data_IF_145712976269
#
_entry.id   IF_145712976269
#
_cell.length_a   1.000
_cell.length_b   1.000
_cell.length_c   1.000
_cell.angle_alpha   90.00
_cell.angle_beta   90.00
_cell.angle_gamma   90.00
#
_symmetry.space_group_name_H-M   'P 1'
#
loop_
_entity.id
_entity.type
_entity.pdbx_description
1 polymer ?
#
# COMPACT_ATOMS: atom_id res chain seq x y z
N UNK A 1 -4.93 -9.24 -0.99
CA UNK A 1 -4.98 -8.23 -0.29
C UNK A 1 -3.59 -7.51 0.30
N UNK A 2 -3.49 -6.39 -0.10
CA UNK A 2 -2.39 -5.76 0.39
C UNK A 2 -2.83 -4.46 1.51
N UNK A 3 -2.11 -4.63 2.63
CA UNK A 3 -2.42 -3.56 3.60
C UNK A 3 -0.98 -2.80 4.24
N UNK A 4 -1.33 -1.45 4.28
CA UNK A 4 -0.44 -0.86 5.60
C UNK A 4 -1.08 -0.49 7.15
N UNK A 5 -0.35 -0.87 7.84
CA UNK A 5 -0.61 -1.34 9.34
C UNK A 5 0.15 -1.15 10.37
N UNK A 6 0.02 -0.59 11.46
CA UNK A 6 0.56 -0.35 12.85
C UNK A 6 0.93 -1.73 13.35
N UNK A 7 2.26 -2.05 13.42
CA UNK A 7 2.63 -3.12 14.30
C UNK A 7 1.51 -3.98 15.26
N UNK A 8 1.60 -2.89 16.35
CA UNK A 8 0.42 -2.99 17.33
C UNK A 8 -0.98 -3.20 17.07
N UNK A 9 -1.34 -4.34 17.43
CA UNK A 9 -2.75 -4.55 16.90
C UNK A 9 -3.68 -3.88 17.30
N UNK A 10 -3.76 -2.65 18.40
CA UNK A 10 -4.43 -1.95 18.37
C UNK A 10 -3.93 -0.24 17.84
N UNK A 11 -3.03 -0.73 17.46
CA UNK A 11 -2.55 0.96 16.94
C UNK A 11 -3.21 1.68 15.93
N UNK A 12 -3.10 3.35 15.54
CA UNK A 12 -3.83 4.00 14.96
C UNK A 12 -3.12 4.84 14.14
N UNK A 13 -2.45 4.51 12.86
CA UNK A 13 -2.12 5.22 12.22
C UNK A 13 -2.08 6.60 11.52
N UNK A 14 -4.37 7.08 11.48
CA UNK A 14 -4.52 7.87 11.21
C UNK A 14 -4.05 9.28 11.48
N UNK A 15 -3.27 9.52 12.65
CA UNK A 15 -2.64 10.26 13.25
C UNK A 15 -1.41 11.24 12.58
N UNK A 16 -0.74 9.58 12.39
CA UNK A 16 0.43 9.81 11.34
C UNK A 16 0.76 9.93 9.97
N UNK A 17 -0.16 9.29 9.41
CA UNK A 17 -0.13 9.60 7.94
C UNK A 17 -1.12 10.48 7.59
N UNK A 18 -0.88 11.19 6.27
CA UNK A 18 -1.85 11.66 5.63
C UNK A 18 -2.76 11.31 4.37
N UNK A 19 -1.75 10.58 3.69
CA UNK A 19 -2.09 9.42 2.45
C UNK A 19 -1.10 8.38 2.63
N UNK A 20 -1.65 7.59 1.69
CA UNK A 20 -0.62 7.08 1.41
C UNK A 20 -0.94 6.30 -0.80
N UNK A 21 0.36 6.49 -1.21
CA UNK A 21 0.04 5.79 -2.81
C UNK A 21 0.34 4.70 -3.10
N UNK A 22 -0.75 4.11 -3.89
CA UNK A 22 -0.27 2.70 -4.08
C UNK A 22 -0.03 2.21 -5.36
N UNK A 23 0.76 2.08 -6.21
CA UNK A 23 1.14 2.28 -7.65
C UNK A 23 1.44 0.72 -8.40
N UNK A 24 -0.16 0.25 -7.97
CA UNK A 24 -0.50 -0.77 -9.49
C UNK A 24 0.38 -1.33 -10.33
N UNK A 25 0.32 -2.47 -10.93
CA UNK A 25 0.84 -2.40 -12.38
C UNK A 25 0.23 -1.57 -13.11
N UNK A 26 0.97 -1.11 -14.60
CA UNK A 26 0.20 -0.31 -15.81
C UNK A 26 -1.23 -0.93 -16.19
N UNK A 27 -1.31 -2.26 -16.42
CA UNK A 27 -2.68 -3.56 -16.52
C UNK A 27 -3.91 -2.57 -15.67
N UNK A 28 -3.93 -2.53 -14.20
CA UNK A 28 -4.57 -2.25 -13.59
C UNK A 28 -5.24 -1.16 -13.78
N UNK A 29 -6.82 -0.86 -14.06
CA UNK A 29 -7.41 0.41 -14.15
C UNK A 29 -7.75 0.91 -12.83
N UNK A 30 -7.34 2.45 -13.03
CA UNK A 30 -6.27 3.51 -11.99
C UNK A 30 -5.63 2.57 -11.35
N UNK A 31 -4.70 2.43 -11.86
CA UNK A 31 -3.05 2.05 -11.26
C UNK A 31 -2.90 2.51 -10.06
N UNK A 32 -2.93 4.06 -9.98
CA UNK A 32 -2.21 4.83 -8.89
C UNK A 32 -3.26 4.66 -7.95
N UNK A 33 -3.40 4.17 -6.77
CA UNK A 33 -4.57 4.08 -5.70
C UNK A 33 -4.12 5.24 -4.45
N UNK A 34 -4.80 5.89 -4.58
CA UNK A 34 -4.52 7.37 -3.42
C UNK A 34 -5.60 6.72 -1.94
N UNK A 35 -5.22 6.64 -0.93
CA UNK A 35 -6.17 6.10 0.31
C UNK A 35 -5.88 7.64 1.48
N UNK A 36 -6.73 8.30 1.82
CA UNK A 36 -6.34 9.33 3.06
C UNK A 36 -6.63 9.03 4.17
N UNK A 37 -7.48 7.72 4.61
CA UNK A 37 -7.60 7.37 5.60
C UNK A 37 -7.50 5.81 5.60
N UNK A 38 -7.59 5.17 7.09
CA UNK A 38 -7.71 3.93 7.81
C UNK A 38 -8.45 3.28 7.30
N UNK A 39 -8.77 2.01 6.78
CA UNK A 39 -7.53 1.23 6.88
C UNK A 39 -6.97 1.35 5.21
N UNK A 40 -5.36 1.43 5.30
CA UNK A 40 -4.90 1.96 4.08
C UNK A 40 -4.86 0.10 3.64
N UNK A 41 -5.50 -0.06 2.94
CA UNK A 41 -5.89 -1.54 2.53
C UNK A 41 -6.37 -1.64 0.44
N UNK A 42 -5.38 -1.83 -0.34
CA UNK A 42 -6.13 -2.51 -1.58
C UNK A 42 -6.38 -4.03 -1.67
N UNK A 43 -7.74 -4.32 -2.75
CA UNK A 43 -7.94 -5.70 -3.05
C UNK A 43 -7.75 -5.86 -4.09
N UNK A 44 -7.45 -6.76 -4.87
CA UNK A 44 -6.98 -6.89 -6.58
C UNK A 44 -7.26 -8.07 -6.66
N UNK A 45 -7.29 -8.63 -7.57
CA UNK A 45 -6.91 -9.76 -8.74
C UNK A 45 -5.72 -9.77 -9.38
N UNK A 46 -5.13 -10.85 -9.72
CA UNK A 46 -4.03 -10.91 -10.87
C UNK A 46 -3.85 -12.15 -10.85
N UNK A 47 -2.40 -12.17 -12.23
CA UNK A 47 -2.14 -13.30 -12.30
C UNK A 47 -0.66 -13.35 -12.55
N UNK A 48 0.26 -12.53 -12.03
CA UNK A 48 1.51 -12.46 -11.84
C UNK A 48 1.64 -11.72 -10.64
N UNK A 49 2.94 -12.15 -10.57
CA UNK A 49 3.54 -10.94 -9.32
C UNK A 49 4.45 -9.86 -9.68
N UNK A 50 4.59 -9.19 -9.04
CA UNK A 50 5.18 -7.65 -8.98
C UNK A 50 5.60 -6.58 -7.95
N UNK A 51 6.81 -5.54 -8.50
CA UNK A 51 7.15 -4.88 -7.51
C UNK A 51 5.91 -3.60 -7.67
N UNK A 52 5.29 -3.47 -6.47
CA UNK A 52 4.45 -2.83 -6.20
C UNK A 52 5.27 -1.18 -5.45
N UNK A 53 5.72 -0.16 -6.18
CA UNK A 53 6.24 0.86 -5.22
C UNK A 53 4.31 1.61 -4.21
N UNK A 54 5.30 1.95 -2.80
CA UNK A 54 4.01 2.58 -2.19
C UNK A 54 4.83 4.10 -1.43
N UNK A 55 4.21 5.16 -1.72
CA UNK A 55 4.56 6.16 -1.32
C UNK A 55 3.59 6.52 -0.09
N UNK A 56 4.02 6.88 1.13
CA UNK A 56 3.66 7.00 2.69
C UNK A 56 3.56 8.43 2.75
N UNK A 57 2.78 9.55 3.07
CA UNK A 57 2.83 10.91 3.34
C UNK A 57 2.60 10.84 4.77
N UNK A 58 3.50 11.88 5.11
CA UNK A 58 3.28 11.75 6.84
C UNK A 58 2.71 13.32 7.09
N UNK A 59 1.73 13.21 8.04
CA UNK A 59 1.62 14.92 8.15
C UNK A 59 2.45 15.39 9.28
N UNK A 60 3.15 16.27 8.28
CA UNK A 60 4.07 17.64 8.90
C UNK A 60 3.65 18.70 8.88
N UNK A 61 3.82 19.92 9.50
CA UNK A 61 4.23 20.94 9.85
C UNK A 61 4.36 21.80 8.32
N UNK A 62 5.59 21.35 8.49
CA UNK A 62 6.75 21.60 6.86
C UNK A 62 6.37 20.75 6.25
N UNK A 63 7.27 21.19 4.81
CA UNK A 63 7.88 20.37 3.98
C UNK A 63 7.21 19.03 3.67
N UNK A 64 5.93 18.42 2.57
CA UNK A 64 5.82 16.75 2.63
C UNK A 64 6.50 16.28 2.55
N UNK A 65 6.95 15.68 3.64
CA UNK A 65 7.78 14.19 3.90
C UNK A 65 7.27 12.95 3.20
N UNK A 66 7.83 12.25 2.44
CA UNK A 66 7.44 11.15 2.08
C UNK A 66 8.06 10.04 2.08
N UNK A 67 7.60 8.70 2.43
CA UNK A 67 9.02 7.54 2.53
C UNK A 67 8.29 6.97 1.44
N UNK A 68 8.78 6.11 0.63
CA UNK A 68 8.81 5.04 -0.30
C UNK A 68 9.14 3.64 -0.21
N UNK A 69 8.49 2.81 -0.02
CA UNK A 69 8.77 1.56 0.20
C UNK A 69 8.41 0.76 -1.11
N UNK A 70 9.09 0.32 -1.70
CA UNK A 70 9.26 -1.06 -2.57
C UNK A 70 8.82 -2.44 -2.19
N UNK A 71 7.44 -2.78 -2.35
CA UNK A 71 7.18 -4.31 -2.18
C UNK A 71 6.71 -4.94 -3.57
N UNK A 72 7.72 -6.32 -2.79
CA UNK A 72 7.62 -7.32 -4.08
C UNK A 72 6.37 -8.23 -3.97
N UNK A 73 5.52 -7.90 -4.89
CA UNK A 73 4.48 -8.96 -4.14
C UNK A 73 4.60 -10.07 -5.46
N UNK A 74 4.41 -11.03 -4.60
CA UNK A 74 4.26 -12.37 -5.12
C UNK A 74 3.14 -13.46 -5.17
N UNK A 75 2.83 -14.53 -6.52
CA UNK A 75 1.54 -14.82 -6.61
C UNK A 75 2.29 -16.47 -6.11
N UNK A 76 2.37 -16.73 -4.66
CA UNK A 76 2.79 -18.09 -4.35
C UNK A 76 1.30 -19.03 -5.11
N UNK A 77 1.91 -19.90 -6.10
CA UNK A 77 0.53 -21.02 -6.47
C UNK A 77 0.41 -22.03 -5.73
N UNK A 78 -0.50 -21.89 -5.30
CA UNK A 78 -1.42 -23.27 -4.97
C UNK A 78 -0.49 -24.60 -5.13
N UNK A 79 0.08 -25.23 -4.76
CA UNK A 79 0.57 -26.87 -5.11
C UNK A 79 -0.80 -27.84 -4.41
N UNK A 80 -1.90 -27.83 -5.13
CA UNK A 80 -3.03 -28.64 -5.40
C UNK A 80 -2.19 -29.72 -5.53
N UNK A 81 -2.07 -31.15 -4.01
CA UNK A 81 -1.89 -32.01 -4.69
C UNK A 81 -2.72 -32.95 -4.54
#
# INVERSE_FOLDING_TARGET
KIYLRSADVNGDLSCLIQRCVFHLHPEYPNHKRELKSTPFAIQETGYAGFHLPIEIYFKTKKESKKFRIEYDLDLHKSIDG
#
